data_IF_766917688182
#
_entry.id   IF_766917688182
#
_cell.length_a   1.000
_cell.length_b   1.000
_cell.length_c   1.000
_cell.angle_alpha   90.00
_cell.angle_beta   90.00
_cell.angle_gamma   90.00
#
_symmetry.space_group_name_H-M   'P 1'
#
loop_
_entity.id
_entity.type
_entity.pdbx_description
1 polymer ?
#
# COMPACT_ATOMS: atom_id res chain seq x y z
N UNK A 1 33.61 20.74 30.89
CA UNK A 1 33.22 21.23 29.56
C UNK A 1 33.08 20.19 28.73
N UNK A 2 32.41 19.76 28.03
CA UNK A 2 31.52 18.43 27.61
C UNK A 2 30.62 18.83 26.63
N UNK A 3 31.19 18.80 25.09
CA UNK A 3 30.49 18.92 23.83
C UNK A 3 29.09 18.22 23.53
N UNK A 4 28.17 19.33 23.49
CA UNK A 4 26.96 18.88 23.02
C UNK A 4 26.73 18.13 21.91
N UNK A 5 26.58 16.67 21.45
CA UNK A 5 25.74 16.16 19.91
C UNK A 5 24.86 16.65 19.98
N UNK A 6 24.23 17.38 18.60
CA UNK A 6 22.68 17.72 18.13
C UNK A 6 22.69 16.41 17.38
N UNK A 7 21.61 16.20 17.66
CA UNK A 7 21.29 15.00 16.41
C UNK A 7 20.62 15.80 16.05
N UNK A 8 20.73 15.92 14.58
CA UNK A 8 19.65 16.59 13.29
C UNK A 8 19.14 15.92 13.20
N UNK A 9 17.88 15.55 13.12
CA UNK A 9 16.78 14.53 12.20
C UNK A 9 16.68 15.61 11.09
N UNK A 10 16.95 14.72 9.83
CA UNK A 10 17.04 15.06 8.44
C UNK A 10 15.17 15.15 8.16
N UNK A 11 14.41 16.20 8.07
CA UNK A 11 13.29 16.00 7.61
C UNK A 11 13.37 16.26 6.18
N UNK A 12 12.85 14.83 5.42
CA UNK A 12 13.02 15.19 3.74
C UNK A 12 11.61 15.68 3.74
N UNK A 13 11.61 16.70 2.85
CA UNK A 13 10.74 17.64 2.27
C UNK A 13 10.05 16.94 0.60
N UNK A 14 8.82 16.66 0.78
CA UNK A 14 8.48 16.21 -0.40
C UNK A 14 7.76 17.40 -1.08
N UNK A 15 8.58 17.98 -2.10
CA UNK A 15 8.10 19.59 -2.70
C UNK A 15 7.26 19.01 -3.58
N UNK A 16 5.98 18.27 -3.90
CA UNK A 16 5.43 18.69 -5.37
C UNK A 16 4.69 19.97 -5.45
N UNK A 17 5.54 20.17 -6.86
CA UNK A 17 5.39 21.12 -7.29
C UNK A 17 4.15 21.12 -8.83
N UNK A 18 3.14 21.42 -8.89
CA UNK A 18 1.99 20.92 -9.93
C UNK A 18 2.53 21.18 -10.92
N UNK A 19 1.78 20.53 -12.34
CA UNK A 19 1.97 20.67 -13.58
C UNK A 19 0.95 19.93 -14.20
N UNK A 20 0.40 20.77 -15.28
CA UNK A 20 -0.61 20.57 -16.01
C UNK A 20 -0.14 19.20 -17.36
N UNK A 21 -1.41 18.72 -17.81
CA UNK A 21 -0.77 17.83 -19.12
C UNK A 21 -1.75 18.22 -20.67
N UNK A 22 -0.62 18.82 -21.26
CA UNK A 22 -1.10 18.51 -22.39
C UNK A 22 0.39 18.34 -23.15
N UNK A 23 0.21 17.51 -24.61
CA UNK A 23 1.30 17.11 -24.83
C UNK A 23 2.10 17.70 -26.29
N UNK A 24 3.20 17.70 -26.41
CA UNK A 24 3.82 17.44 -27.61
C UNK A 24 5.77 17.33 -27.17
N UNK A 25 6.31 16.07 -27.81
CA UNK A 25 7.71 15.76 -27.92
C UNK A 25 8.78 16.56 -27.68
N UNK A 26 9.64 16.81 -26.53
CA UNK A 26 11.26 16.85 -26.78
C UNK A 26 12.43 16.23 -25.26
N UNK A 27 13.21 15.32 -25.35
CA UNK A 27 13.71 14.76 -24.36
C UNK A 27 15.00 15.45 -24.18
N UNK A 28 15.40 15.69 -22.60
CA UNK A 28 16.38 15.71 -21.78
C UNK A 28 16.49 14.80 -20.46
N UNK A 29 17.08 13.98 -20.30
CA UNK A 29 17.14 12.58 -19.45
C UNK A 29 17.27 13.11 -18.02
N UNK A 30 17.23 12.52 -16.97
CA UNK A 30 17.52 11.98 -15.71
C UNK A 30 16.61 11.87 -14.52
N UNK A 31 16.39 10.37 -14.35
CA UNK A 31 15.71 9.56 -13.69
C UNK A 31 14.57 9.08 -14.06
N UNK A 32 13.99 8.00 -14.52
CA UNK A 32 13.05 7.70 -14.62
C UNK A 32 12.19 6.82 -12.99
N UNK A 33 11.45 6.84 -12.62
CA UNK A 33 10.58 6.13 -11.99
C UNK A 33 9.32 6.14 -12.43
N UNK A 34 9.09 5.37 -13.42
CA UNK A 34 7.68 4.81 -14.14
C UNK A 34 7.35 3.93 -12.89
N UNK A 35 5.97 4.27 -12.11
CA UNK A 35 5.33 3.35 -10.84
C UNK A 35 4.11 3.85 -11.08
N UNK A 36 3.26 3.52 -12.32
CA UNK A 36 2.16 2.57 -12.11
C UNK A 36 2.33 1.36 -12.52
N UNK A 37 1.66 0.12 -12.00
CA UNK A 37 1.87 -1.18 -12.53
C UNK A 37 0.60 -1.15 -13.83
N UNK A 38 0.88 -1.13 -15.11
CA UNK A 38 -0.38 -1.38 -16.01
C UNK A 38 -0.56 -2.83 -15.57
N UNK A 39 -1.40 -3.54 -15.23
CA UNK A 39 -2.08 -4.22 -15.33
C UNK A 39 -3.71 -4.06 -15.80
N UNK A 40 -3.93 -4.16 -16.25
CA UNK A 40 -5.44 -4.20 -17.08
C UNK A 40 -6.11 -5.13 -17.11
N UNK A 41 -6.74 -5.25 -15.85
CA UNK A 41 -7.98 -6.02 -15.97
C UNK A 41 -9.32 -5.52 -16.63
N UNK A 42 -9.82 -5.36 -17.54
CA UNK A 42 -11.07 -4.80 -17.79
C UNK A 42 -12.17 -4.88 -16.77
N UNK A 43 -12.13 -5.68 -16.32
CA UNK A 43 -12.76 -6.29 -15.27
C UNK A 43 -12.78 -7.02 -13.84
N UNK A 44 -12.77 -5.90 -12.76
CA UNK A 44 -11.89 -6.45 -11.34
C UNK A 44 -13.08 -7.52 -11.07
N UNK A 45 -12.02 -8.67 -9.96
CA UNK A 45 -13.09 -10.01 -9.89
C UNK A 45 -12.72 -9.91 -7.99
N UNK A 46 -13.47 -10.45 -7.46
CA UNK A 46 -14.04 -10.97 -6.35
C UNK A 46 -13.68 -11.78 -5.78
N UNK A 47 -12.38 -12.14 -5.96
CA UNK A 47 -11.72 -13.74 -5.10
C UNK A 47 -11.21 -13.76 -3.59
N UNK A 48 -11.59 -14.60 -3.11
CA UNK A 48 -11.18 -15.27 -1.76
C UNK A 48 -10.13 -15.96 -1.78
N UNK A 49 -9.44 -15.85 -0.65
CA UNK A 49 -8.37 -17.09 -0.81
C UNK A 49 -9.14 -18.27 -0.09
N UNK A 50 -9.14 -19.56 -0.41
CA UNK A 50 -9.99 -20.91 -0.01
C UNK A 50 -8.88 -21.05 1.36
N UNK A 51 -9.71 -21.51 2.25
CA UNK A 51 -9.25 -21.75 3.83
C UNK A 51 -7.36 -22.79 3.91
N UNK A 52 -7.43 -23.67 2.78
CA UNK A 52 -5.94 -23.90 2.98
C UNK A 52 -5.51 -23.18 2.21
N UNK A 53 -5.04 -22.56 1.64
CA UNK A 53 -4.63 -21.15 0.73
C UNK A 53 -4.09 -20.21 1.66
N UNK A 54 -5.73 -19.65 2.24
CA UNK A 54 -5.10 -18.57 3.28
C UNK A 54 -4.30 -18.91 4.65
N UNK A 55 -4.27 -20.66 4.86
CA UNK A 55 -3.69 -21.01 6.20
C UNK A 55 -1.97 -20.68 5.66
N UNK A 56 -1.83 -20.90 4.57
CA UNK A 56 -0.32 -21.22 3.97
C UNK A 56 -0.16 -19.28 3.33
N UNK A 57 -0.85 -18.66 3.55
CA UNK A 57 -0.05 -17.38 3.21
C UNK A 57 0.18 -16.36 4.09
N UNK A 58 -1.10 -17.21 5.34
CA UNK A 58 -1.28 -16.11 6.89
C UNK A 58 -0.05 -16.44 7.44
N UNK A 59 0.40 -17.93 7.54
CA UNK A 59 1.72 -18.05 8.59
C UNK A 59 3.30 -17.38 7.38
N UNK A 60 3.00 -17.34 6.21
CA UNK A 60 4.20 -16.71 5.31
C UNK A 60 5.20 -15.72 6.14
N UNK A 61 6.46 -15.79 6.39
CA UNK A 61 7.27 -14.76 6.71
C UNK A 61 7.19 -13.64 5.84
N UNK A 62 7.27 -12.41 6.28
CA UNK A 62 7.67 -11.51 5.92
C UNK A 62 8.45 -10.33 6.42
N UNK A 63 9.23 -9.82 6.04
CA UNK A 63 10.20 -8.71 6.78
C UNK A 63 9.53 -7.02 6.75
N UNK A 64 8.99 -6.40 8.21
CA UNK A 64 8.40 -5.25 7.87
C UNK A 64 9.08 -4.25 7.63
N UNK A 65 8.60 -2.95 7.28
CA UNK A 65 10.00 -1.46 7.17
C UNK A 65 11.14 -0.96 8.28
N UNK A 66 10.72 -2.21 9.48
CA UNK A 66 11.50 -1.62 10.63
C UNK A 66 12.51 -3.36 10.65
N UNK A 67 12.84 -3.89 9.37
CA UNK A 67 13.33 -5.25 9.80
C UNK A 67 13.34 -6.13 9.96
N UNK A 68 11.81 -6.64 10.77
CA UNK A 68 11.28 -7.49 11.92
C UNK A 68 10.80 -8.43 11.17
N UNK A 69 11.18 -9.55 11.18
CA UNK A 69 10.57 -10.48 10.69
C UNK A 69 8.96 -10.61 11.56
N UNK A 70 7.96 -10.94 10.94
CA UNK A 70 6.76 -11.18 11.13
C UNK A 70 5.56 -11.94 9.65
N UNK A 71 4.64 -12.86 10.69
CA UNK A 71 3.80 -13.65 9.84
C UNK A 71 3.24 -12.78 8.85
N UNK A 72 2.58 -12.78 7.96
CA UNK A 72 2.27 -11.81 6.64
C UNK A 72 0.70 -11.91 6.98
N UNK A 73 -0.47 -12.84 7.76
CA UNK A 73 -1.23 -12.36 8.81
C UNK A 73 -1.31 -10.80 9.46
N UNK A 74 -0.01 -10.80 10.35
CA UNK A 74 -0.13 -9.64 11.07
C UNK A 74 0.20 -8.15 10.46
N UNK A 75 0.95 -8.73 9.62
CA UNK A 75 1.06 -7.60 8.89
C UNK A 75 -0.14 -7.07 8.03
N UNK A 76 -0.97 -7.60 7.19
CA UNK A 76 -1.68 -7.20 6.83
C UNK A 76 -3.01 -6.32 7.60
N UNK A 77 -3.33 -7.74 8.98
CA UNK A 77 -4.26 -6.84 10.00
C UNK A 77 -3.99 -5.47 9.92
N UNK A 78 -2.29 -5.62 10.16
CA UNK A 78 -2.17 -3.95 11.01
C UNK A 78 -2.12 -2.89 9.92
N UNK A 79 -2.16 -3.41 8.55
CA UNK A 79 -1.93 -2.74 7.74
C UNK A 79 -3.63 -1.91 6.77
N UNK A 80 -4.10 -2.50 6.65
CA UNK A 80 -5.43 -2.89 6.53
C UNK A 80 -6.40 -1.85 7.75
N UNK A 81 -6.16 -1.94 8.85
CA UNK A 81 -6.12 -1.39 10.18
C UNK A 81 -6.17 0.01 10.09
N UNK A 82 -4.76 -0.17 9.57
CA UNK A 82 -4.15 1.54 9.58
C UNK A 82 -4.95 2.34 8.58
N UNK A 83 -5.44 1.43 7.55
CA UNK A 83 -5.58 2.49 6.13
C UNK A 83 -7.05 2.70 6.63
N UNK A 84 -7.56 1.38 6.89
CA UNK A 84 -9.36 1.47 7.05
C UNK A 84 -10.23 1.68 8.19
N UNK A 85 -9.45 1.64 9.46
CA UNK A 85 -10.08 2.06 11.02
C UNK A 85 -10.84 0.54 11.68
N UNK A 86 -11.22 -0.53 10.48
CA UNK A 86 -12.05 -1.65 10.38
C UNK A 86 -11.24 -3.08 10.50
N UNK A 87 -11.54 -3.83 11.18
CA UNK A 87 -11.10 -5.21 11.47
C UNK A 87 -11.42 -5.97 10.28
N UNK A 88 -12.40 -6.01 9.84
CA UNK A 88 -13.50 -6.25 8.51
C UNK A 88 -13.93 -4.97 7.95
N UNK A 89 -13.32 -5.14 6.96
CA UNK A 89 -14.13 -3.75 5.83
C UNK A 89 -15.10 -4.42 5.51
N UNK A 90 -16.46 -3.21 4.84
CA UNK A 90 -17.98 -3.49 4.73
C UNK A 90 -18.19 -2.18 3.58
N UNK A 91 -18.28 -2.90 2.60
CA UNK A 91 -18.37 -2.09 1.40
C UNK A 91 -19.76 -1.17 1.40
N UNK A 92 -20.64 -1.52 2.23
CA UNK A 92 -21.60 -0.82 2.09
C UNK A 92 -21.86 0.06 3.80
N UNK A 93 -21.26 -0.21 4.51
CA UNK A 93 -20.98 0.68 5.32
C UNK A 93 -20.37 1.59 5.02
N UNK A 94 -19.16 1.57 3.84
CA UNK A 94 -18.02 2.48 3.57
C UNK A 94 -18.73 3.53 2.75
N UNK A 95 -19.96 3.80 2.16
CA UNK A 95 -20.81 4.11 1.12
C UNK A 95 -21.58 5.12 1.99
N UNK A 96 -21.71 4.71 3.43
CA UNK A 96 -22.85 5.77 4.13
C UNK A 96 -22.19 6.97 4.03
N UNK A 97 -23.17 8.33 3.67
CA UNK A 97 -22.90 9.35 3.38
C UNK A 97 -22.62 10.01 2.29
N UNK A 98 -22.81 8.92 1.34
CA UNK A 98 -21.74 9.66 -0.12
C UNK A 98 -23.04 9.63 -1.21
N UNK A 99 -23.32 10.40 -2.47
CA UNK A 99 -24.23 10.90 -3.23
C UNK A 99 -24.46 9.09 -3.14
N UNK A 100 -25.56 8.47 -3.74
CA UNK A 100 -26.23 7.44 -4.66
C UNK A 100 -25.39 7.07 -5.70
N UNK A 101 -24.79 6.50 -6.30
CA UNK A 101 -23.96 6.30 -7.48
C UNK A 101 -22.87 6.56 -7.77
N UNK A 102 -22.15 6.86 -6.39
CA UNK A 102 -20.60 7.23 -6.35
C UNK A 102 -19.67 6.61 -6.72
N UNK A 103 -20.17 5.20 -6.53
CA UNK A 103 -19.13 4.42 -6.42
C UNK A 103 -19.44 2.93 -7.46
N UNK A 104 -18.88 2.54 -8.12
CA UNK A 104 -18.95 1.46 -8.27
C UNK A 104 -19.93 0.17 -8.04
N UNK A 105 -20.35 -0.88 -8.26
CA UNK A 105 -20.82 -1.71 -7.59
C UNK A 105 -19.57 -2.50 -6.59
N UNK A 106 -20.06 -3.32 -5.43
CA UNK A 106 -19.76 -3.89 -4.34
C UNK A 106 -18.47 -4.94 -4.99
N UNK A 107 -17.36 -5.48 -5.14
CA UNK A 107 -17.15 -6.62 -5.03
C UNK A 107 -17.16 -7.51 -4.47
N UNK A 108 -17.75 -8.55 -4.59
CA UNK A 108 -18.28 -9.34 -3.71
C UNK A 108 -19.30 -9.22 -3.11
N UNK A 109 -19.73 -10.50 -2.14
CA UNK A 109 -20.72 -10.45 -1.20
C UNK A 109 -20.04 -9.72 0.24
N UNK A 110 -20.62 -8.92 1.17
CA UNK A 110 -20.18 -9.32 2.87
C UNK A 110 -18.95 -8.39 2.62
N UNK A 111 -18.65 -8.78 4.02
CA UNK A 111 -17.23 -7.94 4.31
C UNK A 111 -15.87 -8.81 4.04
N UNK A 112 -15.06 -7.99 3.89
CA UNK A 112 -13.63 -8.45 3.57
C UNK A 112 -12.65 -8.63 4.89
N UNK A 113 -12.07 -10.53 4.76
CA UNK A 113 -11.17 -10.06 5.82
C UNK A 113 -10.04 -9.58 5.39
N UNK A 114 -9.19 -9.12 6.10
CA UNK A 114 -7.71 -8.23 5.54
C UNK A 114 -7.08 -9.02 4.66
N UNK A 115 -6.63 -10.25 4.56
CA UNK A 115 -5.43 -10.82 3.81
C UNK A 115 -6.72 -10.61 2.31
N UNK A 116 -8.05 -11.04 2.32
CA UNK A 116 -8.24 -11.34 1.17
C UNK A 116 -8.79 -9.78 0.53
N UNK A 117 -8.92 -8.78 1.32
CA UNK A 117 -8.73 -7.24 1.11
C UNK A 117 -7.55 -6.96 0.46
N UNK A 118 -6.66 -7.41 0.82
CA UNK A 118 -5.17 -6.59 0.87
C UNK A 118 -4.75 -6.85 -0.53
N UNK A 119 -5.29 -8.49 -0.80
CA UNK A 119 -4.84 -9.42 -2.32
C UNK A 119 -5.64 -8.27 -3.28
N UNK A 120 -6.74 -8.57 -2.97
CA UNK A 120 -8.46 -7.67 -3.60
C UNK A 120 -7.51 -6.28 -3.81
N UNK A 121 -6.93 -5.41 -3.01
CA UNK A 121 -6.01 -4.33 -3.72
C UNK A 121 -5.22 -3.97 -4.78
N UNK A 122 -3.99 -5.54 -4.57
CA UNK A 122 -2.77 -5.53 -5.07
C UNK A 122 -3.05 -6.17 -6.80
N UNK A 123 -4.44 -6.78 -7.13
CA UNK A 123 -4.73 -7.45 -7.52
C UNK A 123 -5.71 -6.97 -8.83
N UNK A 124 -6.28 -5.55 -8.04
CA UNK A 124 -7.43 -5.14 -8.89
C UNK A 124 -7.58 -3.35 -8.17
N UNK A 125 -6.16 -2.41 -8.79
CA UNK A 125 -5.39 -1.69 -7.98
C UNK A 125 -6.36 -0.11 -8.56
N UNK A 126 -6.66 -0.10 -9.46
CA UNK A 126 -7.62 0.91 -10.18
C UNK A 126 -9.11 0.68 -10.12
N UNK A 127 -9.83 -0.28 -9.46
CA UNK A 127 -11.59 -0.63 -8.78
C UNK A 127 -10.82 0.15 -7.19
N UNK A 128 -9.86 -0.10 -6.54
CA UNK A 128 -9.83 -0.27 -4.65
C UNK A 128 -9.79 1.48 -5.06
N UNK A 129 -8.70 2.30 -6.04
CA UNK A 129 -8.50 3.49 -6.30
C UNK A 129 -10.06 4.15 -5.96
N UNK A 130 -10.46 3.94 -6.70
CA UNK A 130 -11.96 4.87 -7.11
C UNK A 130 -13.11 4.17 -5.62
N UNK A 131 -12.68 3.42 -5.03
CA UNK A 131 -13.24 2.95 -3.53
C UNK A 131 -13.34 3.47 -2.50
N UNK A 132 -14.59 4.09 -1.39
CA UNK A 132 -14.34 4.52 -0.28
C UNK A 132 -13.49 3.72 0.41
N UNK A 133 -12.38 3.61 0.67
CA UNK A 133 -11.50 3.05 1.57
C UNK A 133 -10.67 3.91 2.78
N UNK A 134 -10.00 4.91 2.27
CA UNK A 134 -9.47 5.27 3.26
C UNK A 134 -10.03 6.31 4.15
N UNK A 135 -9.94 5.66 5.97
CA UNK A 135 -10.59 5.83 6.57
C UNK A 135 -10.54 7.70 7.47
N UNK A 136 -11.60 9.19 7.18
CA UNK A 136 -11.40 10.36 7.38
C UNK A 136 -11.93 10.23 8.73
N UNK A 137 -11.65 10.72 9.93
CA UNK A 137 -12.18 10.57 11.54
C UNK A 137 -12.85 12.19 11.49
N UNK A 138 -11.88 12.96 11.93
CA UNK A 138 -11.62 14.31 12.62
C UNK A 138 -12.20 15.06 11.63
N UNK A 139 -13.46 15.67 12.31
CA UNK A 139 -14.39 17.17 11.49
C UNK A 139 -13.56 17.63 10.41
N UNK A 140 -13.29 18.38 11.28
CA UNK A 140 -12.15 19.52 10.15
C UNK A 140 -11.37 18.91 9.39
N UNK A 141 -11.06 17.98 8.97
CA UNK A 141 -10.35 16.89 7.83
C UNK A 141 -11.65 16.84 6.92
N UNK A 142 -12.68 16.29 7.13
CA UNK A 142 -13.57 16.15 6.49
C UNK A 142 -14.07 17.99 5.82
N UNK A 143 -13.84 18.79 6.58
CA UNK A 143 -14.33 20.00 6.28
C UNK A 143 -13.52 20.62 4.94
N UNK A 144 -11.94 20.41 5.10
CA UNK A 144 -10.98 20.38 4.05
C UNK A 144 -11.22 19.41 3.04
N UNK A 145 -12.07 18.63 3.10
CA UNK A 145 -12.66 17.85 2.09
C UNK A 145 -13.56 18.22 1.17
N UNK A 146 -14.25 18.96 1.83
CA UNK A 146 -15.87 19.37 1.50
C UNK A 146 -16.56 17.91 1.40
N UNK A 147 -16.48 17.17 2.74
CA UNK A 147 -17.42 15.88 2.71
C UNK A 147 -18.35 16.26 3.78
N UNK A 148 -19.14 15.54 3.70
CA UNK A 148 -20.46 15.09 5.26
C UNK A 148 -19.70 14.71 6.30
N UNK A 149 -19.92 15.15 7.50
CA UNK A 149 -19.49 14.82 9.00
C UNK A 149 -20.05 13.46 8.94
N UNK A 150 -20.93 12.41 7.92
CA UNK A 150 -21.47 11.30 8.24
C UNK A 150 -20.12 10.42 7.46
N UNK A 151 -19.51 11.07 6.44
CA UNK A 151 -18.74 10.15 5.58
C UNK A 151 -17.69 10.03 6.68
N UNK A 152 -17.42 8.22 6.08
CA UNK A 152 -16.17 7.65 7.05
C UNK A 152 -14.68 7.44 6.56
N UNK A 153 -15.26 7.18 5.28
CA UNK A 153 -14.33 7.11 4.27
C UNK A 153 -14.34 7.39 3.03
N UNK A 154 -12.95 8.09 2.67
CA UNK A 154 -12.91 8.00 1.01
C UNK A 154 -12.04 7.93 0.03
N UNK A 155 -12.30 8.17 -1.08
CA UNK A 155 -11.23 7.13 -2.23
C UNK A 155 -10.60 7.80 -2.18
N UNK A 156 -9.16 6.95 -2.93
CA UNK A 156 -8.04 7.65 -3.20
C UNK A 156 -8.33 8.94 -4.30
N UNK A 157 -9.10 8.39 -5.46
CA UNK A 157 -9.63 9.27 -6.21
C UNK A 157 -10.11 10.57 -5.81
N UNK A 158 -10.48 10.89 -5.11
CA UNK A 158 -11.35 12.28 -4.41
C UNK A 158 -10.34 13.31 -3.70
N UNK A 159 -8.85 12.37 -3.77
CA UNK A 159 -8.14 13.48 -3.09
C UNK A 159 -7.63 13.52 -3.80
N UNK A 160 -7.66 13.77 -5.29
CA UNK A 160 -7.06 13.98 -6.63
C UNK A 160 -7.56 15.02 -7.31
N UNK A 161 -6.78 15.99 -7.59
CA UNK A 161 -7.76 17.06 -8.78
C UNK A 161 -7.88 16.71 -9.95
N UNK A 162 -8.52 16.97 -10.95
CA UNK A 162 -8.38 16.49 -12.36
C UNK A 162 -6.88 16.56 -12.96
N UNK A 163 -6.18 17.78 -12.42
CA UNK A 163 -4.74 17.99 -13.00
C UNK A 163 -3.79 16.97 -12.26
N UNK A 164 -4.23 16.21 -11.37
CA UNK A 164 -3.24 14.80 -10.97
C UNK A 164 -2.98 15.04 -9.86
N UNK A 165 -3.42 16.02 -8.73
CA UNK A 165 -2.26 16.93 -7.64
C UNK A 165 -3.16 16.40 -6.04
N UNK A 166 -2.72 16.28 -5.45
CA UNK A 166 -2.78 15.96 -4.10
C UNK A 166 -3.53 16.94 -3.53
N UNK A 167 -5.23 16.91 -3.57
CA UNK A 167 -5.60 18.16 -2.33
C UNK A 167 -5.54 18.68 -1.43
N UNK A 168 -4.54 17.91 -0.85
CA UNK A 168 -4.36 18.20 0.83
C UNK A 168 -2.54 18.78 1.04
N UNK A 169 -1.97 18.99 -0.33
CA UNK A 169 -1.04 18.79 -0.46
C UNK A 169 -0.31 20.34 0.31
N UNK A 170 -0.60 21.31 -0.04
CA UNK A 170 -0.66 22.98 1.11
C UNK A 170 -0.83 22.73 2.48
N UNK A 171 -1.69 22.38 3.15
CA UNK A 171 -1.94 21.94 3.94
C UNK A 171 -1.20 21.09 4.42
N UNK A 172 -1.03 20.37 3.96
CA UNK A 172 -0.17 19.54 4.90
C UNK A 172 1.52 19.68 5.00
N UNK A 173 2.09 20.41 3.46
CA UNK A 173 3.25 20.89 3.46
C UNK A 173 3.46 21.81 5.05
N UNK A 174 2.44 22.55 5.33
CA UNK A 174 2.54 23.82 6.13
C UNK A 174 2.59 23.14 7.59
N UNK A 175 1.45 21.84 8.19
CA UNK A 175 1.54 21.05 9.09
C UNK A 175 2.79 20.41 9.53
N UNK A 176 3.55 19.81 8.19
CA UNK A 176 5.01 19.41 8.27
C UNK A 176 6.29 20.72 8.71
N UNK A 177 6.48 21.86 8.12
CA UNK A 177 6.88 22.70 8.63
C UNK A 177 6.92 23.33 10.27
N UNK A 178 5.15 22.93 10.30
CA UNK A 178 5.31 23.25 11.86
C UNK A 178 5.87 22.09 13.00
N UNK A 179 6.82 23.10 13.85
CA UNK A 179 7.07 21.92 15.12
C UNK A 179 6.46 21.21 15.57
N UNK A 180 6.90 19.36 15.33
CA UNK A 180 5.95 18.88 16.11
C UNK A 180 5.42 18.99 17.90
N UNK A 181 6.11 19.68 18.04
CA UNK A 181 5.07 20.60 19.94
C UNK A 181 4.27 21.69 19.69
N UNK A 182 4.44 22.51 18.16
CA UNK A 182 3.92 23.71 18.39
C UNK A 182 2.39 23.00 17.53
N UNK A 183 2.28 21.35 16.61
CA UNK A 183 1.49 21.62 15.48
C UNK A 183 0.01 21.34 16.46
N UNK A 184 -1.37 22.17 16.14
CA UNK A 184 -2.19 21.92 16.30
C UNK A 184 -2.90 20.80 16.19
N UNK A 185 -3.91 20.64 16.74
CA UNK A 185 -4.63 18.68 16.66
C UNK A 185 -5.28 18.96 15.02
N UNK A 186 -5.66 19.69 14.72
CA UNK A 186 -6.13 19.46 13.39
C UNK A 186 -4.94 19.47 11.94
N UNK A 187 -3.60 19.99 12.32
CA UNK A 187 -2.53 19.58 11.60
C UNK A 187 -2.05 18.23 12.09
N UNK A 188 -2.09 17.91 13.18
CA UNK A 188 -1.70 16.64 13.69
C UNK A 188 -2.90 15.49 12.95
N UNK A 189 -3.85 15.65 13.00
CA UNK A 189 -5.00 14.76 12.58
C UNK A 189 -4.87 14.69 10.89
N UNK A 190 -4.48 16.11 10.20
CA UNK A 190 -4.52 16.02 8.82
C UNK A 190 -2.93 14.99 8.26
N UNK A 191 -2.11 15.03 9.03
CA UNK A 191 -0.69 13.95 8.90
C UNK A 191 -1.28 12.72 9.10
N UNK A 192 -2.05 12.63 9.84
CA UNK A 192 -2.29 10.93 10.46
C UNK A 192 -3.14 10.40 9.15
N UNK A 193 -3.91 11.53 8.36
CA UNK A 193 -4.41 11.48 7.36
C UNK A 193 -3.80 10.47 6.09
N UNK A 194 -3.13 12.19 5.86
CA UNK A 194 -1.91 11.99 5.05
C UNK A 194 -0.99 10.59 4.64
N UNK A 195 -0.95 9.60 5.98
CA UNK A 195 -0.28 9.37 5.90
C UNK A 195 -0.88 7.74 5.67
N UNK A 196 -2.05 7.62 6.33
CA UNK A 196 -3.21 6.52 5.69
C UNK A 196 -3.23 6.91 3.64
N UNK A 197 -3.10 7.86 3.35
CA UNK A 197 -3.31 7.74 2.02
C UNK A 197 -1.85 7.40 1.14
N UNK A 198 -1.11 8.01 1.99
CA UNK A 198 0.09 7.26 1.33
C UNK A 198 0.29 5.77 1.34
N UNK A 199 0.02 5.41 2.74
CA UNK A 199 0.26 3.67 3.04
C UNK A 199 -0.59 2.61 1.78
N UNK A 200 -2.16 3.39 1.78
CA UNK A 200 -2.99 2.43 0.88
C UNK A 200 -2.63 2.94 -0.81
N UNK A 201 -1.68 4.04 -1.14
CA UNK A 201 -1.45 4.33 -2.52
C UNK A 201 -0.17 3.54 -2.58
N UNK A 202 0.58 3.32 -2.00
CA UNK A 202 1.86 2.16 -2.21
C UNK A 202 1.14 1.03 -1.86
N UNK A 203 0.36 0.49 -0.95
CA UNK A 203 -0.09 -0.95 -0.92
C UNK A 203 -1.04 -1.38 -2.67
N UNK A 204 -1.40 -0.34 -3.02
CA UNK A 204 -1.67 -0.91 -4.35
C UNK A 204 -0.62 -1.06 -5.88
N UNK A 205 0.30 -0.64 -5.33
CA UNK A 205 1.25 -0.77 -6.07
C UNK A 205 2.24 -2.15 -5.38
N UNK A 206 1.70 -2.85 -4.43
CA UNK A 206 2.62 -3.85 -3.68
C UNK A 206 3.59 -3.63 -2.88
N UNK A 207 3.22 -2.72 -2.22
CA UNK A 207 4.41 -1.73 -1.31
C UNK A 207 3.67 -1.94 0.28
N UNK A 208 5.18 -1.91 0.86
CA UNK A 208 4.86 -2.03 1.94
C UNK A 208 5.15 -3.70 2.84
N UNK A 209 5.01 -4.40 1.39
CA UNK A 209 5.88 -6.30 1.98
C UNK A 209 6.79 -6.59 1.19
N UNK A 210 7.72 -7.36 1.90
CA UNK A 210 9.11 -7.62 1.82
C UNK A 210 8.79 -8.81 1.82
N UNK A 211 8.76 -10.18 0.72
CA UNK A 211 9.18 -11.34 0.46
C UNK A 211 10.41 -12.24 0.39
N UNK A 212 11.49 -11.21 -0.43
CA UNK A 212 12.36 -11.86 -0.72
C UNK A 212 13.90 -11.51 -0.35
N UNK A 213 14.39 -12.75 0.23
CA UNK A 213 15.61 -12.22 1.28
C UNK A 213 16.26 -11.78 -0.37
N UNK A 214 17.89 -11.06 0.30
CA UNK A 214 18.37 -10.20 -0.35
C UNK A 214 19.56 -10.91 -0.08
N UNK A 215 20.26 -11.57 -0.98
CA UNK A 215 21.56 -13.17 -0.80
C UNK A 215 22.78 -11.95 -0.73
N UNK A 216 23.24 -12.85 0.43
CA UNK A 216 24.58 -11.58 0.86
C UNK A 216 24.51 -10.53 1.80
N UNK A 217 23.31 -9.92 1.99
CA UNK A 217 23.14 -8.65 2.02
C UNK A 217 23.00 -8.48 4.23
N UNK A 218 23.99 -8.39 4.18
CA UNK A 218 25.09 -8.06 5.65
C UNK A 218 23.84 -8.33 6.96
N UNK A 219 22.90 -7.03 6.23
CA UNK A 219 21.77 -6.86 7.87
C UNK A 219 20.44 -7.66 6.94
N UNK A 220 20.50 -8.76 6.63
CA UNK A 220 19.66 -10.19 6.13
C UNK A 220 18.08 -9.00 5.69
N UNK A 221 17.76 -7.68 4.38
CA UNK A 221 17.50 -7.06 3.87
C UNK A 221 16.45 -8.37 3.43
N UNK A 222 15.27 -7.88 3.31
CA UNK A 222 14.31 -8.21 1.91
C UNK A 222 13.49 -7.28 1.01
N UNK A 223 13.38 -7.66 -0.21
CA UNK A 223 12.89 -7.38 -1.12
C UNK A 223 11.39 -7.10 -1.23
N UNK A 224 10.83 -6.18 -1.75
CA UNK A 224 9.42 -6.12 -1.66
C UNK A 224 8.93 -6.72 -3.25
N UNK A 225 7.28 -6.61 -3.37
CA UNK A 225 6.87 -6.70 -4.97
C UNK A 225 6.92 -5.82 -5.68
N UNK A 226 7.56 -4.31 -5.45
CA UNK A 226 7.50 -3.36 -6.29
C UNK A 226 9.61 -3.16 -6.01
N UNK A 227 10.13 -3.86 -5.76
CA UNK A 227 11.78 -3.64 -5.54
C UNK A 227 12.20 -4.84 -5.54
N UNK A 228 11.67 -5.61 -6.49
CA UNK A 228 12.75 -6.79 -6.99
C UNK A 228 14.13 -6.48 -7.74
N UNK A 229 13.79 -5.30 -8.20
CA UNK A 229 15.49 -5.09 -8.80
C UNK A 229 16.94 -4.95 -7.74
N UNK A 230 16.07 -4.43 -6.33
CA UNK A 230 17.18 -4.85 -5.26
C UNK A 230 17.98 -6.07 -5.43
N UNK A 231 17.43 -6.81 -5.46
CA UNK A 231 18.23 -8.42 -5.03
C UNK A 231 19.25 -8.39 -6.31
N UNK A 232 20.45 -8.69 -6.05
CA UNK A 232 21.69 -8.70 -6.89
C UNK A 232 20.92 -9.49 -7.84
N UNK A 233 21.69 -9.34 -9.83
CA UNK A 233 21.08 -10.27 -10.71
C UNK A 233 21.88 -12.10 -10.29
N UNK A 234 20.73 -12.57 -10.56
CA UNK A 234 21.21 -14.21 -10.47
C UNK A 234 19.30 -15.36 -10.46
N UNK A 235 19.76 -16.03 -10.47
CA UNK A 235 18.23 -17.16 -10.33
C UNK A 235 17.28 -16.58 -9.44
N UNK A 236 17.84 -15.82 -8.12
CA UNK A 236 16.71 -15.97 -7.14
C UNK A 236 15.92 -14.54 -7.93
N UNK A 237 15.96 -13.19 -8.38
CA UNK A 237 16.02 -12.39 -8.85
C UNK A 237 15.14 -12.56 -10.03
N UNK A 238 15.31 -13.77 -11.20
CA UNK A 238 14.31 -14.03 -12.27
C UNK A 238 13.45 -14.79 -11.60
N UNK A 239 13.70 -15.39 -10.56
CA UNK A 239 12.56 -16.09 -9.75
C UNK A 239 11.50 -15.36 -9.04
N UNK A 240 11.86 -14.38 -8.44
CA UNK A 240 11.45 -13.18 -7.72
C UNK A 240 10.41 -12.53 -8.60
N UNK A 241 10.53 -11.94 -10.16
CA UNK A 241 9.64 -11.49 -10.86
C UNK A 241 9.18 -11.93 -11.72
N UNK A 242 9.44 -13.35 -12.10
CA UNK A 242 8.13 -13.84 -12.42
C UNK A 242 6.98 -14.37 -11.33
N UNK A 243 7.13 -14.99 -10.39
CA UNK A 243 6.46 -15.46 -9.31
C UNK A 243 5.51 -14.26 -8.94
N UNK A 244 5.65 -12.63 -9.10
CA UNK A 244 4.62 -11.72 -8.80
C UNK A 244 4.29 -11.97 -9.47
N UNK A 245 3.59 -11.69 -10.98
CA UNK A 245 3.12 -12.27 -11.86
C UNK A 245 1.74 -13.23 -11.70
N UNK A 246 3.09 -14.28 -11.24
CA UNK A 246 1.99 -15.73 -10.80
C UNK A 246 0.70 -15.37 -9.69
N UNK A 247 1.02 -14.59 -8.46
CA UNK A 247 0.32 -14.17 -7.27
C UNK A 247 -0.90 -13.09 -7.77
N UNK A 248 -0.13 -12.05 -8.65
CA UNK A 248 -1.18 -11.47 -9.15
C UNK A 248 -2.37 -11.94 -10.18
N UNK A 249 -1.69 -12.47 -10.98
CA UNK A 249 -2.51 -13.39 -12.01
C UNK A 249 -3.50 -14.18 -11.15
N UNK A 250 -3.19 -14.90 -10.15
CA UNK A 250 -3.73 -16.00 -9.85
C UNK A 250 -5.06 -15.24 -8.59
N UNK A 251 -4.54 -14.04 -7.85
CA UNK A 251 -5.45 -13.06 -7.25
C UNK A 251 -6.49 -12.67 -8.16
N UNK A 252 -6.09 -12.63 -9.27
CA UNK A 252 -6.95 -11.82 -10.44
C UNK A 252 -8.28 -12.75 -10.60
N UNK A 253 -7.49 -13.98 -11.11
CA UNK A 253 -8.44 -15.27 -11.47
C UNK A 253 -9.39 -15.81 -10.50
N UNK A 254 -8.87 -15.93 -9.52
CA UNK A 254 -9.51 -16.71 -8.54
C UNK A 254 -8.55 -18.25 -8.20
N UNK A 255 -7.31 -18.48 -9.25
CA UNK A 255 -6.85 -19.53 -9.29
C UNK A 255 -6.23 -19.46 -8.11
N UNK A 256 -6.81 -20.13 -6.85
CA UNK A 256 -5.93 -20.99 -5.70
C UNK A 256 -4.72 -22.07 -5.84
N UNK A 257 -5.00 -22.72 -6.94
CA UNK A 257 -3.79 -23.65 -6.95
C UNK A 257 -2.69 -23.11 -7.97
N UNK A 258 -2.93 -21.63 -8.35
CA UNK A 258 -1.64 -20.87 -8.89
C UNK A 258 -1.21 -20.11 -7.37
N UNK A 259 -2.17 -19.63 -6.78
CA UNK A 259 -1.71 -18.85 -5.97
C UNK A 259 -0.78 -19.86 -4.52
N UNK A 260 -1.10 -21.11 -4.56
CA UNK A 260 -0.82 -21.87 -3.71
C UNK A 260 0.81 -22.59 -4.43
N UNK A 261 0.81 -22.61 -5.62
CA UNK A 261 2.10 -23.19 -6.38
C UNK A 261 3.32 -21.33 -6.29
N UNK A 262 2.77 -20.48 -6.37
CA UNK A 262 3.19 -19.14 -6.23
C UNK A 262 4.02 -19.46 -4.89
N UNK A 263 2.88 -19.08 -3.76
CA UNK A 263 3.35 -19.38 -2.56
C UNK A 263 4.50 -20.21 -1.82
N UNK A 264 4.39 -21.36 -2.70
CA UNK A 264 5.17 -22.60 -2.09
C UNK A 264 6.65 -22.07 -2.50
N UNK A 265 7.22 -21.53 -3.79
CA UNK A 265 8.20 -20.93 -4.32
C UNK A 265 8.45 -19.45 -3.67
N UNK A 266 7.97 -18.97 -2.88
CA UNK A 266 8.17 -17.68 -2.56
C UNK A 266 9.05 -18.34 -1.17
N UNK A 267 8.40 -19.88 -0.35
CA UNK A 267 8.93 -20.13 0.95
C UNK A 267 10.02 -21.00 0.41
N UNK A 268 10.44 -21.25 -0.45
CA UNK A 268 11.47 -21.44 -1.26
C UNK A 268 12.66 -21.04 -1.58
N UNK A 269 12.43 -19.69 -1.49
CA UNK A 269 13.35 -18.75 -1.73
C UNK A 269 13.31 -18.35 -0.37
N UNK A 270 12.54 -18.12 0.43
CA UNK A 270 13.05 -17.83 2.04
C UNK A 270 13.82 -18.72 2.45
N UNK A 271 13.66 -19.99 2.19
CA UNK A 271 14.59 -21.13 2.97
C UNK A 271 15.47 -20.98 2.35
N UNK A 272 16.18 -20.88 1.04
CA UNK A 272 17.86 -20.95 0.78
C UNK A 272 18.36 -19.41 0.77
N UNK A 273 17.73 -18.51 0.43
CA UNK A 273 18.48 -17.23 1.04
C UNK A 273 18.09 -16.61 1.77
N UNK A 274 16.82 -16.69 3.18
CA UNK A 274 16.75 -15.97 3.90
C UNK A 274 16.84 -16.61 5.65
N UNK A 275 17.65 -18.05 5.51
CA UNK A 275 17.28 -18.99 6.40
C UNK A 275 17.87 -18.38 8.00
N UNK A 276 18.91 -17.69 7.86
CA UNK A 276 19.55 -16.96 9.05
C UNK A 276 18.30 -16.07 9.75
N UNK A 277 17.38 -15.42 9.41
CA UNK A 277 16.37 -14.89 10.35
C UNK A 277 14.74 -15.24 9.89
N UNK A 278 14.59 -16.55 9.63
CA UNK A 278 13.77 -17.38 9.35
C UNK A 278 13.28 -17.19 11.13
N UNK A 279 11.74 -17.50 11.43
CA UNK A 279 11.44 -17.95 12.58
C UNK A 279 11.28 -19.36 12.84
N UNK A 280 11.62 -20.32 14.35
CA UNK A 280 11.87 -21.76 14.45
C UNK A 280 10.29 -22.16 14.56
#
# INVERSE_FOLDING_TARGET
>A
MRPLLHSLLLAALLVCGGVVLAQDHMHADGDGHDHAPAHVHDTPTANFLSPATREVFSLLPMQDLRCRMKPMDTYVRELVMKVTKRENYDPEEARIGHPAGTFAPALGEGKWEPMDLWLSWISNPQYWFEQPIIAVRFPGVKDMLGVSQDVKWVSARSLITPQGQYMLQDQVREALRTPDRDRSKIQRKLLDFNDRFNIFYDALGGGGVRFYPVPGDKNNTWAGLNDVESIPPGEERDTARGIMGELVEGAAHGDDARLAKALAVIQDLQRRYGADVLPS
#
